data_IF_533686678900
#
_entry.id   IF_533686678900
#
_cell.length_a   1.000
_cell.length_b   1.000
_cell.length_c   1.000
_cell.angle_alpha   90.00
_cell.angle_beta   90.00
_cell.angle_gamma   90.00
#
_symmetry.space_group_name_H-M   'P 1'
#
loop_
_entity.id
_entity.type
_entity.pdbx_description
1 polymer ?
#
# COMPACT_ATOMS: atom_id res chain seq x y z
N UNK A 1 -1.16 -29.83 -20.80
CA UNK A 1 -0.83 -28.37 -20.16
C UNK A 1 -2.74 -28.72 -19.78
N UNK A 2 -3.37 -28.28 -18.73
CA UNK A 2 -4.99 -28.26 -18.71
C UNK A 2 -5.64 -27.05 -19.71
N UNK A 3 -6.47 -27.43 -20.09
CA UNK A 3 -7.63 -26.67 -21.13
C UNK A 3 -7.51 -24.97 -20.26
N UNK A 4 -7.63 -24.11 -20.74
CA UNK A 4 -7.94 -22.95 -20.40
C UNK A 4 -8.87 -22.16 -20.40
N UNK A 5 -9.98 -20.98 -19.73
CA UNK A 5 -10.78 -20.20 -20.08
C UNK A 5 -10.07 -18.75 -19.87
N UNK A 6 -11.35 -17.67 -20.85
CA UNK A 6 -10.94 -15.99 -19.72
C UNK A 6 -11.91 -16.35 -18.84
N UNK A 7 -11.43 -15.76 -17.71
CA UNK A 7 -12.28 -15.03 -16.36
C UNK A 7 -12.41 -13.62 -16.75
N UNK A 8 -13.75 -13.42 -16.41
CA UNK A 8 -13.55 -11.44 -16.72
C UNK A 8 -14.09 -11.29 -15.62
N UNK A 9 -13.77 -10.15 -14.66
CA UNK A 9 -13.68 -9.82 -13.36
C UNK A 9 -14.34 -8.47 -13.49
N UNK A 10 -15.52 -8.12 -13.01
CA UNK A 10 -16.03 -6.55 -12.85
C UNK A 10 -16.12 -6.55 -11.57
N UNK A 11 -15.40 -5.46 -11.10
CA UNK A 11 -16.43 -4.98 -10.00
C UNK A 11 -16.43 -3.49 -9.54
N UNK A 12 -17.79 -3.42 -8.90
CA UNK A 12 -18.80 -2.14 -9.02
C UNK A 12 -18.42 -1.72 -7.09
N UNK A 13 -18.76 -0.41 -7.22
CA UNK A 13 -18.82 0.22 -5.47
C UNK A 13 -20.48 0.82 -5.66
N UNK A 14 -20.71 -0.20 -4.35
CA UNK A 14 -22.31 0.28 -4.14
C UNK A 14 -22.26 1.90 -3.83
N UNK A 15 -21.33 2.30 -3.62
CA UNK A 15 -21.32 3.97 -3.08
C UNK A 15 -21.78 5.01 -4.44
N UNK A 16 -21.50 4.26 -5.19
CA UNK A 16 -21.50 5.19 -6.75
C UNK A 16 -23.26 5.26 -7.03
N UNK A 17 -23.76 6.35 -7.26
CA UNK A 17 -24.95 6.41 -7.58
C UNK A 17 -25.00 6.02 -9.08
N UNK A 18 -26.10 4.80 -9.14
CA UNK A 18 -26.55 3.96 -10.15
C UNK A 18 -25.73 2.78 -10.31
N UNK A 19 -24.44 2.33 -9.89
CA UNK A 19 -23.71 1.75 -9.78
C UNK A 19 -23.26 0.73 -11.21
N UNK A 20 -23.62 1.74 -12.21
CA UNK A 20 -23.32 1.23 -13.32
C UNK A 20 -21.46 0.80 -13.84
N UNK A 21 -20.75 2.08 -12.65
CA UNK A 21 -19.61 2.25 -13.23
C UNK A 21 -18.83 1.23 -12.77
N UNK A 22 -17.79 0.43 -13.24
CA UNK A 22 -16.99 -0.47 -12.69
C UNK A 22 -16.10 0.42 -11.61
N UNK A 23 -15.37 -0.23 -10.86
CA UNK A 23 -14.83 0.40 -9.40
C UNK A 23 -13.35 -0.07 -8.95
N UNK A 24 -12.50 0.74 -9.33
CA UNK A 24 -10.91 0.12 -8.58
C UNK A 24 -10.91 -0.87 -7.52
N UNK A 25 -10.76 -2.00 -7.60
CA UNK A 25 -10.42 -2.77 -6.46
C UNK A 25 -9.43 -4.35 -6.20
N UNK A 26 -8.98 -4.16 -5.34
CA UNK A 26 -7.47 -5.18 -4.85
C UNK A 26 -8.20 -6.65 -5.12
N UNK A 27 -7.96 -7.66 -6.21
CA UNK A 27 -8.59 -9.01 -5.97
C UNK A 27 -7.20 -10.16 -5.86
N UNK A 28 -8.12 -10.78 -5.51
CA UNK A 28 -7.32 -11.92 -5.16
C UNK A 28 -7.91 -13.35 -5.89
N UNK A 29 -7.37 -13.72 -6.97
CA UNK A 29 -8.07 -14.75 -8.00
C UNK A 29 -7.19 -16.58 -7.54
N UNK A 30 -7.70 -17.31 -7.13
CA UNK A 30 -7.70 -18.66 -6.94
C UNK A 30 -8.18 -19.66 -7.94
N UNK A 31 -7.32 -20.50 -8.76
CA UNK A 31 -8.12 -22.07 -9.42
C UNK A 31 -8.09 -22.86 -8.52
N UNK A 32 -8.56 -23.77 -9.63
CA UNK A 32 -9.44 -24.69 -8.89
C UNK A 32 -8.71 -26.17 -7.54
N UNK A 33 -7.18 -25.36 -8.16
CA UNK A 33 -5.77 -26.25 -7.41
C UNK A 33 -5.73 -25.27 -6.29
N UNK A 34 -6.04 -24.09 -6.01
CA UNK A 34 -5.47 -23.09 -4.95
C UNK A 34 -4.20 -22.51 -5.37
N UNK A 35 -4.42 -22.23 -6.73
CA UNK A 35 -2.74 -21.27 -7.09
C UNK A 35 -3.34 -20.08 -7.67
N UNK A 36 -2.71 -19.17 -7.52
CA UNK A 36 -2.79 -17.83 -7.33
C UNK A 36 -3.09 -17.42 -9.45
N UNK A 37 -3.80 -16.51 -10.12
CA UNK A 37 -4.25 -15.97 -11.40
C UNK A 37 -4.10 -15.11 -11.07
N UNK A 38 -3.22 -14.51 -12.18
CA UNK A 38 -3.00 -12.56 -11.90
C UNK A 38 -3.05 -12.02 -13.49
N UNK A 39 -3.77 -11.08 -14.24
CA UNK A 39 -3.65 -10.90 -15.36
C UNK A 39 -2.39 -10.37 -15.89
N UNK A 40 -1.62 -10.76 -17.37
CA UNK A 40 -0.33 -10.64 -17.72
C UNK A 40 -0.10 -9.42 -18.10
N UNK A 41 -0.46 -8.51 -17.70
CA UNK A 41 -0.66 -7.29 -17.83
C UNK A 41 0.02 -6.20 -15.91
N UNK A 42 -0.83 -6.92 -15.19
CA UNK A 42 -0.68 -6.64 -13.87
C UNK A 42 0.70 -7.08 -13.22
N UNK A 43 1.11 -6.34 -12.01
CA UNK A 43 1.74 -6.99 -11.22
C UNK A 43 0.87 -7.57 -9.87
N UNK A 44 2.06 -8.87 -10.00
CA UNK A 44 1.29 -9.71 -8.60
C UNK A 44 2.38 -9.39 -7.66
N UNK A 45 1.16 -8.82 -6.64
CA UNK A 45 1.71 -8.34 -5.33
C UNK A 45 1.38 -9.68 -4.27
N UNK A 46 1.59 -9.22 -2.82
CA UNK A 46 2.15 -10.61 -2.07
C UNK A 46 1.92 -9.62 -0.81
N UNK A 47 1.16 -10.16 0.14
CA UNK A 47 0.49 -10.06 1.55
C UNK A 47 1.58 -10.40 2.53
N UNK A 48 2.15 -9.93 2.74
CA UNK A 48 3.53 -10.71 3.56
C UNK A 48 3.33 -11.57 4.92
N UNK A 49 1.78 -10.79 5.59
CA UNK A 49 1.24 -11.56 6.71
C UNK A 49 0.38 -13.49 6.65
N UNK A 50 -0.31 -13.24 5.44
CA UNK A 50 -0.79 -14.30 5.06
C UNK A 50 -0.62 -15.15 3.70
N UNK A 51 0.31 -14.72 2.84
CA UNK A 51 0.76 -15.59 2.44
C UNK A 51 -0.21 -14.96 0.61
N UNK A 52 -1.36 -14.33 0.70
CA UNK A 52 -1.86 -14.15 -0.04
C UNK A 52 -1.24 -13.32 -1.35
N UNK A 53 -1.86 -14.04 -2.59
CA UNK A 53 -0.74 -13.48 -3.45
C UNK A 53 -2.64 -12.60 -4.46
N UNK A 54 -2.31 -11.06 -4.60
CA UNK A 54 -3.43 -9.92 -4.93
C UNK A 54 -2.82 -8.99 -6.62
N UNK A 55 -3.39 -8.40 -6.96
CA UNK A 55 -3.09 -7.09 -8.05
C UNK A 55 -4.08 -6.43 -7.70
N UNK A 56 -3.92 -4.92 -8.10
CA UNK A 56 -5.38 -3.94 -8.36
C UNK A 56 -5.77 -4.51 -10.08
N UNK A 57 -7.45 -4.16 -9.89
CA UNK A 57 -7.99 -4.27 -10.98
C UNK A 57 -8.55 -2.74 -11.30
N UNK A 58 -8.64 -2.02 -12.33
CA UNK A 58 -9.12 -1.01 -12.66
C UNK A 58 -10.65 -1.05 -12.58
N UNK A 59 -11.05 -1.89 -12.10
CA UNK A 59 -12.67 -2.19 -12.32
C UNK A 59 -12.98 -3.58 -13.34
N UNK A 60 -12.65 -3.38 -14.31
CA UNK A 60 -12.86 -5.07 -15.32
C UNK A 60 -11.07 -5.17 -15.70
N UNK A 61 -11.34 -6.26 -15.61
CA UNK A 61 -10.29 -7.37 -15.67
C UNK A 61 -10.04 -8.97 -16.65
N UNK A 62 -9.51 -9.30 -17.23
CA UNK A 62 -9.53 -10.39 -17.96
C UNK A 62 -8.27 -11.33 -17.32
N UNK A 63 -8.22 -12.42 -17.55
CA UNK A 63 -7.22 -13.40 -16.70
C UNK A 63 -7.28 -14.65 -17.32
N UNK A 64 -6.47 -15.28 -18.14
CA UNK A 64 -6.32 -16.84 -18.41
C UNK A 64 -6.31 -17.79 -17.22
N UNK A 65 -7.46 -18.47 -17.33
CA UNK A 65 -7.38 -19.36 -15.62
C UNK A 65 -7.09 -20.82 -16.14
N UNK A 66 -7.09 -22.15 -15.64
CA UNK A 66 -7.60 -23.62 -16.21
C UNK A 66 -8.90 -23.33 -15.90
N UNK A 67 -9.87 -24.05 -16.65
CA UNK A 67 -10.87 -24.67 -16.87
C UNK A 67 -11.32 -25.67 -15.26
N UNK A 68 -12.39 -25.17 -14.30
CA UNK A 68 -13.21 -25.67 -13.75
C UNK A 68 -13.67 -24.82 -12.57
N UNK A 69 -13.33 -24.52 -11.18
CA UNK A 69 -13.68 -23.70 -9.99
C UNK A 69 -12.96 -22.73 -9.79
N UNK A 70 -13.08 -21.23 -10.06
CA UNK A 70 -12.09 -20.42 -9.48
C UNK A 70 -13.20 -19.96 -8.64
N UNK A 71 -12.03 -19.29 -7.25
CA UNK A 71 -12.21 -18.51 -6.17
C UNK A 71 -11.72 -16.85 -6.44
N UNK A 72 -12.79 -15.86 -7.00
CA UNK A 72 -12.57 -14.41 -6.80
C UNK A 72 -12.85 -13.95 -5.57
N UNK A 73 -11.66 -13.06 -4.97
CA UNK A 73 -12.00 -11.91 -3.44
C UNK A 73 -11.89 -10.95 -4.11
N UNK A 74 -12.54 -10.21 -3.53
CA UNK A 74 -12.37 -8.48 -4.04
C UNK A 74 -12.50 -8.13 -2.70
N UNK A 75 -11.97 -6.89 -2.73
CA UNK A 75 -12.05 -6.02 -1.48
C UNK A 75 -11.46 -4.35 -2.19
N UNK A 76 -12.02 -2.87 -1.41
CA UNK A 76 -11.78 -1.81 -1.72
C UNK A 76 -11.97 -1.17 -0.74
N UNK A 77 -10.56 -0.91 0.29
CA UNK A 77 -10.30 0.00 1.26
C UNK A 77 -10.76 -0.70 2.92
N UNK A 78 -10.67 0.18 3.88
CA UNK A 78 -10.83 -0.53 5.15
C UNK A 78 -12.51 -0.43 5.38
N UNK A 79 -13.32 -0.08 4.78
CA UNK A 79 -14.76 0.13 5.13
C UNK A 79 -15.37 -1.25 4.10
N UNK A 80 -14.90 -1.65 3.38
CA UNK A 80 -15.88 -2.59 2.53
C UNK A 80 -15.00 -4.18 2.95
N UNK A 81 -16.10 -4.99 3.24
CA UNK A 81 -15.44 -6.23 3.62
C UNK A 81 -15.17 -6.85 2.39
N UNK A 82 -14.33 -7.87 2.46
CA UNK A 82 -14.18 -8.80 1.10
C UNK A 82 -15.24 -9.68 0.75
N UNK A 83 -15.46 -9.53 -0.25
CA UNK A 83 -16.38 -10.01 -1.11
C UNK A 83 -15.70 -11.70 -1.73
N UNK A 84 -16.53 -12.67 -2.04
CA UNK A 84 -15.70 -13.85 -2.49
C UNK A 84 -16.92 -14.57 -3.31
N UNK A 85 -16.49 -14.63 -4.27
CA UNK A 85 -17.23 -15.65 -5.08
C UNK A 85 -16.71 -16.89 -5.96
N UNK A 86 -17.28 -17.86 -5.89
CA UNK A 86 -16.85 -18.94 -7.06
C UNK A 86 -17.43 -19.21 -8.16
N UNK A 87 -16.71 -19.57 -9.56
CA UNK A 87 -17.63 -19.69 -10.65
C UNK A 87 -16.82 -20.52 -10.91
N UNK A 88 -17.58 -21.28 -11.86
CA UNK A 88 -16.97 -22.35 -12.77
C UNK A 88 -16.65 -22.22 -14.34
N UNK A 89 -15.27 -21.82 -14.56
CA UNK A 89 -14.79 -21.04 -16.18
C UNK A 89 -14.63 -22.61 -16.63
N UNK A 90 -15.25 -22.29 -17.67
CA UNK A 90 -15.03 -23.81 -19.53
C UNK A 90 -14.23 -22.93 -19.98
N UNK A 91 -13.12 -24.39 -20.73
CA UNK A 91 -12.29 -24.27 -21.61
C UNK A 91 -12.71 -23.68 -22.77
N UNK A 92 -12.07 -22.51 -23.10
CA UNK A 92 -11.87 -21.86 -24.65
C UNK A 92 -13.27 -20.71 -24.38
N UNK A 93 -13.72 -20.47 -23.13
CA UNK A 93 -15.15 -19.27 -23.36
C UNK A 93 -14.95 -18.59 -22.23
N UNK A 94 -15.34 -17.12 -22.39
CA UNK A 94 -15.34 -16.34 -21.27
C UNK A 94 -16.58 -16.60 -20.41
N UNK A 95 -16.29 -16.44 -19.27
CA UNK A 95 -16.38 -16.65 -17.74
C UNK A 95 -16.69 -15.02 -17.43
N UNK A 96 -18.01 -14.38 -16.83
CA UNK A 96 -17.69 -13.17 -16.31
C UNK A 96 -18.59 -13.14 -15.41
N UNK A 97 -18.01 -12.70 -14.25
CA UNK A 97 -18.52 -12.61 -12.59
C UNK A 97 -18.35 -11.13 -12.59
N UNK A 98 -19.45 -10.45 -11.66
CA UNK A 98 -19.80 -9.19 -11.63
C UNK A 98 -19.62 -9.23 -9.72
N UNK A 99 -18.76 -8.65 -9.38
CA UNK A 99 -18.89 -8.40 -7.57
C UNK A 99 -19.11 -7.03 -7.25
N UNK A 100 -20.22 -6.93 -6.12
CA UNK A 100 -21.06 -5.57 -5.53
C UNK A 100 -20.21 -5.38 -4.41
N UNK A 101 -19.20 -4.36 -4.32
CA UNK A 101 -18.82 -4.22 -2.69
C UNK A 101 -19.56 -3.10 -2.23
N UNK A 102 -19.59 -3.72 -1.09
CA UNK A 102 -20.63 -2.33 -0.09
C UNK A 102 -20.04 -2.25 1.00
N UNK A 103 -20.04 -0.82 1.30
CA UNK A 103 -19.36 -0.04 2.28
C UNK A 103 -20.02 -0.02 3.43
N UNK A 104 -19.65 -0.60 4.78
CA UNK A 104 -20.07 -0.69 5.85
C UNK A 104 -20.20 0.75 6.40
N UNK A 105 -19.66 1.95 5.89
CA UNK A 105 -19.72 3.23 6.28
C UNK A 105 -18.99 3.87 5.51
N UNK A 106 -19.79 5.14 4.84
CA UNK A 106 -19.05 6.26 4.18
C UNK A 106 -18.43 7.76 4.38
N UNK A 107 -17.25 6.99 4.96
CA UNK A 107 -16.12 8.48 5.48
C UNK A 107 -16.86 9.89 4.66
N UNK A 108 -16.36 9.69 3.93
CA UNK A 108 -16.74 10.97 2.57
C UNK A 108 -17.69 11.85 2.94
N UNK A 109 -19.12 11.18 3.00
CA UNK A 109 -20.36 11.55 3.81
C UNK A 109 -20.49 12.50 4.94
N UNK A 110 -19.68 11.74 5.49
CA UNK A 110 -19.46 12.46 7.35
C UNK A 110 -18.02 13.38 6.88
N UNK A 111 -17.53 14.26 6.30
CA UNK A 111 -16.46 14.96 5.92
C UNK A 111 -14.98 14.31 5.92
N UNK A 112 -14.97 12.78 5.93
CA UNK A 112 -13.39 12.14 5.96
C UNK A 112 -12.63 11.95 4.72
N UNK A 113 -11.08 12.06 4.67
CA UNK A 113 -10.83 11.53 3.92
C UNK A 113 -9.96 10.76 4.03
N UNK A 114 -9.68 9.70 3.17
CA UNK A 114 -8.97 8.29 3.56
C UNK A 114 -7.32 8.71 3.62
N UNK A 115 -6.41 8.54 4.36
CA UNK A 115 -5.01 8.23 3.78
C UNK A 115 -4.33 7.31 4.29
N UNK A 116 -2.97 6.91 3.89
CA UNK A 116 -1.73 6.25 4.19
C UNK A 116 -0.25 7.34 3.97
N UNK A 117 -0.11 7.04 4.72
CA UNK A 117 1.26 7.71 5.37
C UNK A 117 2.59 7.12 5.90
N UNK A 118 2.36 5.49 5.85
CA UNK A 118 3.53 5.00 6.13
C UNK A 118 3.31 3.85 5.24
N UNK A 119 3.69 3.84 3.40
CA UNK A 119 4.43 2.67 2.98
C UNK A 119 5.72 2.73 1.95
N UNK A 120 6.00 1.95 1.59
CA UNK A 120 7.03 2.01 0.82
C UNK A 120 6.76 1.26 -0.51
N UNK A 121 6.91 2.06 -1.76
CA UNK A 121 7.56 1.36 -2.97
C UNK A 121 8.30 0.62 -3.32
N UNK A 122 8.17 -0.84 -3.78
CA UNK A 122 9.51 -1.38 -3.93
C UNK A 122 9.97 -1.65 -2.32
N UNK A 123 9.85 -1.95 -1.40
CA UNK A 123 10.75 -1.97 -0.42
C UNK A 123 11.16 -3.43 -0.17
N UNK A 124 11.35 -4.28 -0.27
CA UNK A 124 12.42 -5.77 -0.58
C UNK A 124 13.20 -5.49 -1.86
N UNK A 125 13.32 -4.72 -2.61
CA UNK A 125 13.94 -4.86 -3.43
C UNK A 125 13.71 -4.23 -4.50
N UNK A 126 14.35 -4.24 -6.18
CA UNK A 126 13.98 -4.11 -7.31
C UNK A 126 12.82 -4.33 -7.85
N UNK A 127 12.15 -4.38 -7.26
CA UNK A 127 10.09 -4.81 -7.87
C UNK A 127 10.29 -3.70 -8.72
N UNK A 128 9.16 -3.98 -10.34
CA UNK A 128 9.02 -3.40 -11.14
C UNK A 128 7.82 -2.27 -10.70
N UNK A 129 7.54 -1.53 -9.59
CA UNK A 129 6.62 -0.44 -9.34
C UNK A 129 7.51 0.70 -9.80
N UNK A 130 6.39 1.33 -10.66
CA UNK A 130 6.89 3.11 -10.98
C UNK A 130 6.06 3.87 -9.87
N UNK A 131 6.26 4.62 -9.98
CA UNK A 131 4.71 5.69 -9.37
C UNK A 131 3.91 6.01 -9.85
N UNK A 132 3.51 5.71 -11.12
CA UNK A 132 2.96 5.95 -11.83
C UNK A 132 1.44 4.47 -11.69
N UNK A 133 1.93 3.69 -11.15
CA UNK A 133 1.10 2.54 -10.55
C UNK A 133 0.47 3.05 -9.26
N UNK A 134 0.74 3.87 -8.82
CA UNK A 134 0.21 4.16 -7.42
C UNK A 134 -1.09 4.64 -7.34
N UNK A 135 -1.57 5.18 -8.45
CA UNK A 135 -3.09 5.61 -8.64
C UNK A 135 -4.11 4.97 -8.76
N UNK A 136 -3.83 3.69 -9.54
CA UNK A 136 -4.56 2.57 -9.31
C UNK A 136 -4.54 2.13 -7.80
N UNK A 137 -3.56 1.86 -7.48
CA UNK A 137 -3.34 0.87 -6.38
C UNK A 137 -4.11 2.17 -5.15
N UNK A 138 -4.28 3.23 -5.15
CA UNK A 138 -4.82 3.90 -3.92
C UNK A 138 -6.53 4.31 -4.26
N UNK A 139 -6.58 4.13 -5.99
CA UNK A 139 -8.24 3.72 -6.15
C UNK A 139 -8.82 2.52 -5.48
N UNK A 140 -7.50 1.09 -5.27
CA UNK A 140 -8.06 -0.03 -4.96
C UNK A 140 -8.32 -0.31 -3.71
N UNK A 141 -7.47 0.70 -2.82
CA UNK A 141 -7.60 0.86 -1.43
C UNK A 141 -8.69 2.03 -0.76
N UNK A 142 -9.48 2.35 -1.66
CA UNK A 142 -10.49 3.70 -2.08
C UNK A 142 -9.46 4.46 -1.02
N UNK A 143 -7.97 5.17 -1.23
CA UNK A 143 -7.32 6.05 -0.38
C UNK A 143 -7.20 7.43 -0.97
N UNK A 144 -7.86 8.84 -0.59
CA UNK A 144 -7.62 9.69 -1.09
C UNK A 144 -6.35 10.65 -1.32
N UNK A 145 -5.72 10.47 -0.37
CA UNK A 145 -4.33 10.48 0.18
C UNK A 145 -3.39 9.81 0.58
N UNK A 146 -2.12 9.77 -0.22
CA UNK A 146 -0.75 9.17 -0.05
C UNK A 146 0.26 9.36 -0.20
N UNK A 147 1.14 8.96 1.11
CA UNK A 147 2.25 9.45 1.19
C UNK A 147 4.16 8.39 1.35
N UNK A 148 3.97 7.71 -0.07
CA UNK A 148 4.75 6.55 0.37
C UNK A 148 6.22 7.34 0.67
N UNK A 149 7.02 6.50 1.26
CA UNK A 149 7.84 7.29 2.18
C UNK A 149 9.59 6.34 1.61
N UNK A 150 10.00 7.78 0.88
CA UNK A 150 11.49 6.87 0.47
C UNK A 150 12.58 6.85 1.65
N UNK A 151 14.05 6.13 1.05
CA UNK A 151 14.86 5.40 2.18
C UNK A 151 14.55 4.06 2.54
N UNK A 152 14.20 3.57 1.45
CA UNK A 152 13.58 1.53 1.87
C UNK A 152 15.34 1.59 1.87
N UNK A 153 15.20 0.40 2.98
CA UNK A 153 16.95 -0.77 3.29
C UNK A 153 17.77 -0.56 2.36
N UNK A 154 16.95 -1.49 0.87
CA UNK A 154 17.24 -1.89 -0.14
C UNK A 154 17.59 -1.12 -1.17
N UNK A 155 16.94 -0.03 -1.45
CA UNK A 155 16.53 0.89 -2.30
C UNK A 155 16.98 2.21 -2.16
N UNK A 156 17.57 2.71 -0.60
CA UNK A 156 17.55 3.89 -0.33
C UNK A 156 18.52 5.22 -1.41
N UNK A 157 19.46 4.44 -2.21
CA UNK A 157 20.01 5.34 -3.12
C UNK A 157 18.92 5.52 -4.27
N UNK A 158 18.93 4.55 -4.33
CA UNK A 158 17.86 4.80 -5.79
C UNK A 158 16.62 5.13 -5.85
N UNK A 159 16.19 5.38 -4.58
CA UNK A 159 14.73 5.97 -4.02
C UNK A 159 14.66 7.59 -4.24
N UNK A 160 15.90 8.13 -4.43
CA UNK A 160 16.18 9.52 -4.18
C UNK A 160 15.85 10.33 -5.52
N UNK A 161 15.85 9.88 -6.59
CA UNK A 161 15.18 9.65 -8.22
C UNK A 161 13.72 9.88 -7.95
N UNK A 162 12.60 9.44 -7.42
CA UNK A 162 11.34 9.80 -6.97
C UNK A 162 10.91 10.98 -6.30
N UNK A 163 12.09 11.66 -5.62
CA UNK A 163 12.00 12.44 -4.83
C UNK A 163 11.19 14.13 -5.95
N UNK A 164 10.12 14.73 -4.72
CA UNK A 164 9.37 15.75 -6.11
C UNK A 164 8.67 15.32 -7.17
N UNK A 165 8.22 13.84 -7.54
CA UNK A 165 7.32 13.63 -7.99
C UNK A 165 6.27 13.39 -7.09
N UNK A 166 4.89 14.24 -7.89
CA UNK A 166 3.82 14.20 -6.94
C UNK A 166 2.63 13.80 -8.19
N UNK A 167 1.18 13.46 -7.91
CA UNK A 167 0.05 13.27 -8.15
C UNK A 167 -0.99 14.65 -7.84
N UNK A 168 -1.19 15.75 -7.75
CA UNK A 168 -1.69 16.67 -7.25
C UNK A 168 -2.97 17.37 -7.90
N UNK A 169 -3.53 16.69 -9.17
CA UNK A 169 -4.63 16.81 -10.24
C UNK A 169 -5.74 16.10 -9.87
N UNK A 170 -6.54 16.31 -8.41
CA UNK A 170 -7.67 15.54 -8.20
C UNK A 170 -7.27 14.49 -7.36
N UNK A 171 -8.30 13.57 -6.84
CA UNK A 171 -7.81 12.28 -6.11
C UNK A 171 -7.77 11.27 -6.67
N UNK A 172 -6.66 10.22 -6.44
CA UNK A 172 -5.81 10.78 -5.14
C UNK A 172 -5.15 11.39 -5.09
N UNK A 173 -4.41 12.55 -4.08
CA UNK A 173 -3.67 13.03 -3.70
C UNK A 173 -2.27 12.25 -3.45
N UNK A 174 -0.91 12.13 -3.80
CA UNK A 174 -0.13 11.56 -3.81
C UNK A 174 1.53 12.44 -3.85
N UNK A 175 2.17 12.52 -2.47
CA UNK A 175 3.58 12.75 -2.64
C UNK A 175 4.29 12.42 -1.88
N UNK A 176 5.29 11.87 -2.18
CA UNK A 176 6.48 10.99 -1.57
C UNK A 176 7.01 12.07 -0.40
N UNK A 177 7.40 11.62 0.71
CA UNK A 177 7.53 11.79 2.19
C UNK A 177 8.75 11.13 2.39
N UNK A 178 9.70 10.46 3.35
CA UNK A 178 11.08 10.43 3.85
C UNK A 178 10.85 9.53 5.26
N UNK A 179 10.78 8.44 5.47
CA UNK A 179 11.15 7.59 6.71
C UNK A 179 12.96 7.69 6.88
N UNK A 180 13.10 8.25 8.41
CA UNK A 180 14.54 8.29 8.45
C UNK A 180 15.04 7.57 9.95
N UNK A 181 15.64 6.76 10.02
CA UNK A 181 15.50 5.69 10.80
C UNK A 181 17.04 5.91 11.31
N UNK A 182 16.28 6.03 13.09
CA UNK A 182 17.42 5.66 14.12
C UNK A 182 17.53 4.56 14.20
N UNK A 183 18.30 3.36 14.58
CA UNK A 183 18.71 2.39 15.54
C UNK A 183 18.14 2.16 16.70
N UNK A 184 18.31 2.98 17.65
CA UNK A 184 18.13 3.07 18.80
C UNK A 184 17.19 4.16 19.27
N UNK A 185 16.98 5.04 18.56
CA UNK A 185 15.41 6.04 19.44
C UNK A 185 14.57 6.03 18.11
N UNK A 186 14.48 5.02 16.91
CA UNK A 186 13.45 4.52 16.35
C UNK A 186 13.30 5.68 14.88
N UNK A 187 12.25 5.14 14.34
CA UNK A 187 12.08 6.23 12.95
C UNK A 187 10.93 7.11 13.11
N UNK A 188 11.39 7.72 11.97
CA UNK A 188 10.31 9.44 11.77
C UNK A 188 10.05 9.20 10.70
N UNK A 189 8.54 9.72 10.07
CA UNK A 189 8.56 9.71 9.04
C UNK A 189 8.71 11.60 8.78
N UNK A 190 8.97 12.12 7.55
CA UNK A 190 8.84 13.38 6.97
C UNK A 190 8.18 13.99 6.20
N UNK A 191 7.51 14.43 6.41
CA UNK A 191 5.96 14.72 5.12
C UNK A 191 6.05 16.03 5.18
N UNK A 192 5.77 16.38 3.53
CA UNK A 192 5.90 17.95 3.05
C UNK A 192 6.85 18.81 3.17
N UNK A 193 8.03 17.93 3.22
CA UNK A 193 9.17 18.61 3.03
C UNK A 193 9.33 19.08 1.68
N UNK A 194 10.64 20.15 1.60
CA UNK A 194 11.31 20.52 0.34
C UNK A 194 12.29 19.63 -0.41
N UNK A 195 13.13 19.61 0.81
CA UNK A 195 14.87 18.15 0.70
C UNK A 195 14.51 17.41 1.90
N UNK A 196 14.90 16.33 1.15
CA UNK A 196 15.51 14.92 2.19
C UNK A 196 16.24 15.49 3.35
N UNK A 197 16.10 15.03 4.05
CA UNK A 197 17.17 14.97 5.15
C UNK A 197 18.52 13.72 4.93
N UNK A 198 19.34 14.05 5.68
CA UNK A 198 20.54 13.55 5.32
C UNK A 198 21.47 13.25 6.51
N UNK A 199 22.41 11.91 7.27
CA UNK A 199 21.95 10.96 7.00
C UNK A 199 20.72 10.31 6.88
N UNK A 200 19.83 9.24 6.19
CA UNK A 200 18.28 8.64 6.70
C UNK A 200 18.57 7.36 7.22
N UNK A 201 19.53 7.20 7.70
CA UNK A 201 19.75 5.77 8.35
C UNK A 201 20.88 5.44 9.34
N UNK A 202 20.82 5.80 10.86
CA UNK A 202 22.17 5.12 11.86
C UNK A 202 22.13 5.06 12.54
N UNK A 203 23.25 4.79 13.41
CA UNK A 203 23.58 3.40 14.58
C UNK A 203 23.48 2.14 14.47
N UNK A 204 24.13 1.71 15.09
CA UNK A 204 24.99 0.32 15.01
C UNK A 204 24.14 -0.61 14.50
N UNK A 205 23.12 -0.96 14.07
CA UNK A 205 21.90 -1.47 13.02
C UNK A 205 22.54 -1.27 11.74
N UNK A 206 22.84 -0.53 11.29
CA UNK A 206 23.14 0.24 10.16
C UNK A 206 24.33 0.47 9.98
N UNK A 207 25.36 -0.50 9.78
CA UNK A 207 27.12 -0.74 9.31
C UNK A 207 27.43 0.34 8.35
N UNK A 208 26.24 1.35 7.85
CA UNK A 208 27.10 2.07 6.65
C UNK A 208 26.93 3.43 7.40
N UNK A 209 26.41 4.35 8.17
CA UNK A 209 26.49 5.79 8.72
C UNK A 209 26.61 5.81 10.25
N UNK A 210 27.56 4.55 10.81
CA UNK A 210 28.05 4.94 12.22
C UNK A 210 27.37 4.50 13.51
N UNK A 211 27.84 5.86 14.64
CA UNK A 211 26.97 5.68 15.62
C UNK A 211 25.62 6.15 15.72
N UNK A 212 24.97 5.95 17.09
CA UNK A 212 23.60 6.66 17.26
C UNK A 212 23.94 8.29 18.33
N UNK A 213 24.83 8.89 17.82
CA UNK A 213 24.96 9.87 17.96
C UNK A 213 23.91 11.18 17.56
N UNK A 214 23.51 11.05 17.03
CA UNK A 214 22.26 11.98 16.55
C UNK A 214 21.27 11.64 16.65
N UNK A 215 20.10 12.55 17.76
CA UNK A 215 18.86 13.01 17.98
C UNK A 215 17.75 13.23 17.04
N UNK A 216 16.79 12.42 16.96
CA UNK A 216 15.74 12.58 16.29
C UNK A 216 14.69 13.73 16.75
N UNK A 217 15.33 15.02 16.93
CA UNK A 217 15.27 16.22 16.61
C UNK A 217 15.77 17.01 15.83
N UNK A 218 16.61 16.39 15.14
CA UNK A 218 17.55 17.01 14.04
C UNK A 218 16.94 16.60 12.77
N UNK A 219 15.92 15.47 12.43
CA UNK A 219 15.04 15.13 11.44
C UNK A 219 13.82 16.04 11.76
N UNK A 220 13.32 15.87 12.47
CA UNK A 220 12.13 16.66 12.99
C UNK A 220 12.03 18.62 12.84
N UNK A 221 13.27 18.48 13.59
CA UNK A 221 13.63 19.97 13.46
C UNK A 221 13.78 20.26 11.89
N UNK A 222 14.39 19.18 10.65
CA UNK A 222 14.39 19.62 9.28
C UNK A 222 12.97 19.71 9.11
N UNK A 223 12.15 18.85 9.34
CA UNK A 223 11.11 19.13 8.58
C UNK A 223 10.25 20.29 9.40
N UNK A 224 10.04 20.74 10.31
CA UNK A 224 9.61 21.83 10.81
C UNK A 224 10.10 22.84 10.28
N UNK A 225 10.96 23.18 9.94
CA UNK A 225 12.19 24.47 9.46
C UNK A 225 11.85 24.74 7.99
N UNK A 226 10.79 23.55 7.33
CA UNK A 226 10.46 23.52 5.86
C UNK A 226 8.98 23.71 5.99
N UNK A 227 8.13 23.86 7.08
CA UNK A 227 6.63 23.52 7.37
C UNK A 227 6.28 22.38 7.01
N UNK A 228 7.05 21.44 7.16
CA UNK A 228 6.47 20.12 6.84
C UNK A 228 6.10 19.92 8.03
N UNK A 229 5.50 18.61 8.37
CA UNK A 229 5.23 17.25 9.27
C UNK A 229 6.32 16.28 9.67
N UNK A 230 6.43 16.48 10.91
CA UNK A 230 7.91 15.06 11.28
C UNK A 230 6.25 14.29 12.39
N UNK A 231 6.70 13.01 12.66
CA UNK A 231 5.88 11.81 13.28
C UNK A 231 6.85 11.07 13.46
N UNK A 232 6.87 10.07 14.58
CA UNK A 232 7.34 8.42 15.16
C UNK A 232 6.33 7.70 14.10
N UNK A 233 6.90 6.61 13.34
CA UNK A 233 6.33 5.70 12.76
C UNK A 233 6.31 4.45 13.94
N UNK A 234 5.42 3.31 13.37
CA UNK A 234 5.09 1.88 14.15
C UNK A 234 5.51 2.65 15.57
N UNK A 235 5.06 3.15 16.43
CA UNK A 235 5.45 3.36 17.92
C UNK A 235 5.18 2.12 18.70
N UNK A 236 4.53 1.11 18.20
CA UNK A 236 3.98 -0.01 18.39
C UNK A 236 4.38 -1.48 17.50
N UNK A 237 4.53 -2.18 18.18
CA UNK A 237 5.04 -3.57 17.45
C UNK A 237 3.65 -4.42 17.38
N UNK A 238 2.82 -4.68 17.99
CA UNK A 238 2.10 -5.55 18.00
C UNK A 238 0.72 -5.33 18.16
N UNK A 239 0.21 -5.94 18.76
CA UNK A 239 -1.63 -5.82 18.97
C UNK A 239 -1.75 -5.06 20.22
N UNK A 240 -0.87 -5.69 21.40
CA UNK A 240 -0.72 -4.94 22.66
C UNK A 240 0.11 -3.88 22.82
N UNK A 241 -0.69 -2.46 22.36
CA UNK A 241 -0.16 -1.28 22.51
C UNK A 241 0.57 -0.95 23.97
N UNK A 242 0.00 -1.59 25.06
CA UNK A 242 0.51 -1.39 26.15
C UNK A 242 1.55 -2.59 27.02
N UNK A 243 1.69 -3.19 26.05
CA UNK A 243 3.05 -3.47 26.45
C UNK A 243 4.18 -3.41 26.35
N UNK A 244 5.33 -3.06 27.50
CA UNK A 244 6.08 -2.11 27.65
C UNK A 244 7.49 -3.32 26.05
N UNK A 245 7.57 -3.88 25.62
CA UNK A 245 7.89 -5.26 24.96
C UNK A 245 7.78 -4.86 23.35
N UNK A 246 6.36 -4.19 22.90
CA UNK A 246 5.65 -3.83 22.13
C UNK A 246 6.13 -2.69 21.78
N UNK A 247 6.30 -1.86 22.47
CA UNK A 247 6.96 0.20 22.09
C UNK A 247 8.21 -0.12 21.25
N UNK A 248 8.25 0.34 19.97
CA UNK A 248 9.03 0.36 19.09
C UNK A 248 10.47 0.52 19.65
N UNK A 249 10.44 2.28 20.33
CA UNK A 249 11.57 3.05 20.59
C UNK A 249 10.70 3.51 22.24
N UNK A 250 10.96 2.54 23.36
CA UNK A 250 10.63 3.80 24.29
C UNK A 250 10.78 4.88 24.87
N UNK A 251 12.57 5.27 24.36
CA UNK A 251 13.04 6.57 24.14
C UNK A 251 12.94 7.65 23.35
N UNK A 252 12.26 7.19 22.25
CA UNK A 252 11.69 7.76 21.14
C UNK A 252 10.08 8.71 21.92
N UNK A 253 9.31 8.15 22.35
CA UNK A 253 8.53 8.90 23.20
C UNK A 253 8.45 9.83 24.25
N UNK A 254 9.79 9.76 24.62
CA UNK A 254 10.51 10.65 25.72
C UNK A 254 11.09 11.58 25.42
N UNK A 255 11.20 11.86 23.72
CA UNK A 255 11.72 12.96 23.29
C UNK A 255 11.17 13.84 22.38
N UNK A 256 9.39 13.64 22.72
CA UNK A 256 8.88 14.57 22.19
C UNK A 256 8.46 15.97 22.76
N UNK A 257 9.26 17.17 22.82
CA UNK A 257 8.98 18.31 22.73
C UNK A 257 7.89 19.18 21.34
#
# INVERSE_FOLDING_TARGET
>A
GSATGTLRVITRDGRIEGGEAPAPARLNVLDGSGHPAVPSSGYAQFEGQNGRVFFYSPGVVELSVPAGPVLVGAVRGLDTPEVSETVEVRAGEVTEVEILLESVWDPKSAGFLSGDHHFHLNYGGPFGLDPEDLPLMMRGENLDVATPLLANLHTRFEDQKLWGWEKADGLPLIRFGQEVRSHFLGHVALLDTRTLFWPWIWGPGYQVYGSDDRPNSDPLGHARSQGGIGGYVHPVRDADPFSPENVASPPALLVVD
#
